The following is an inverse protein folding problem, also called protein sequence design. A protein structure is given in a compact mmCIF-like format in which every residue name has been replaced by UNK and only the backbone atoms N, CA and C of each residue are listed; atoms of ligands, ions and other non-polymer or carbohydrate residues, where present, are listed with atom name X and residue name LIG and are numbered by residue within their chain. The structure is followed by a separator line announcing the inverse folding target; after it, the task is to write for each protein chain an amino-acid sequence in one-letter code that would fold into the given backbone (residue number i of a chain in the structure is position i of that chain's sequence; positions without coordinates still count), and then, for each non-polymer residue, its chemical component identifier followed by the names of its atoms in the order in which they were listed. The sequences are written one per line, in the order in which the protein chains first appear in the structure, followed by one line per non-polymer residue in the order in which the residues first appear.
data_IF_934098819172
#
_entry.id   IF_934098819172
#
_cell.length_a   1.000
_cell.length_b   1.000
_cell.length_c   1.000
_cell.angle_alpha   90.00
_cell.angle_beta   90.00
_cell.angle_gamma   90.00
#
_symmetry.space_group_name_H-M   'P 1'
#
loop_
_entity.id
_entity.type
_entity.pdbx_description
1 polymer ?
#
# COMPACT_ATOMS: atom_id res chain seq x y z
N UNK A 1 12.45 -35.38 -6.72
CA UNK A 1 11.38 -35.09 -7.58
C UNK A 1 10.19 -33.57 -6.92
N UNK A 2 10.60 -32.98 -6.00
CA UNK A 2 10.27 -32.08 -5.63
C UNK A 2 10.77 -30.40 -6.67
N UNK A 3 12.16 -31.18 -7.27
CA UNK A 3 12.73 -30.12 -8.03
C UNK A 3 11.95 -29.64 -9.67
N UNK A 4 10.99 -30.85 -9.87
CA UNK A 4 10.49 -30.70 -11.39
C UNK A 4 9.22 -30.22 -11.09
N UNK A 5 8.40 -30.55 -9.95
CA UNK A 5 7.32 -29.69 -9.30
C UNK A 5 7.44 -28.38 -9.13
N UNK A 6 8.82 -28.02 -8.60
CA UNK A 6 8.79 -26.30 -7.93
C UNK A 6 9.19 -25.99 -9.45
N UNK A 7 9.55 -26.12 -10.36
CA UNK A 7 9.97 -25.50 -11.84
C UNK A 7 8.95 -25.16 -12.47
N UNK A 8 7.99 -26.84 -12.83
CA UNK A 8 6.60 -26.83 -13.18
C UNK A 8 5.53 -25.20 -12.61
N UNK A 9 5.95 -25.43 -11.26
CA UNK A 9 5.04 -24.88 -11.03
C UNK A 9 4.80 -22.92 -10.85
N UNK A 10 6.48 -22.85 -11.34
CA UNK A 10 7.24 -21.35 -11.58
C UNK A 10 6.96 -20.91 -13.00
N UNK A 11 7.11 -21.90 -13.74
CA UNK A 11 6.52 -21.74 -15.39
C UNK A 11 5.45 -21.89 -15.46
N UNK A 12 4.56 -20.09 -15.08
CA UNK A 12 3.57 -20.22 -15.63
C UNK A 12 3.61 -19.89 -17.13
N UNK A 13 3.01 -20.42 -18.02
CA UNK A 13 2.64 -19.91 -19.77
C UNK A 13 1.81 -18.22 -19.72
N UNK A 14 2.64 -17.41 -20.83
CA UNK A 14 1.82 -16.57 -20.81
C UNK A 14 0.16 -16.80 -21.32
N UNK A 15 -0.26 -17.67 -21.40
CA UNK A 15 -1.31 -17.40 -22.09
C UNK A 15 -2.45 -17.90 -20.72
N UNK A 16 -1.58 -18.94 -19.28
CA UNK A 16 -1.97 -19.04 -17.97
C UNK A 16 -2.37 -17.88 -17.35
N UNK A 17 -1.31 -16.93 -17.62
CA UNK A 17 -1.21 -15.49 -16.89
C UNK A 17 -2.39 -14.82 -17.43
N UNK A 18 -2.95 -14.78 -18.83
CA UNK A 18 -3.52 -14.06 -19.17
C UNK A 18 -5.52 -14.31 -18.75
N UNK A 19 -4.96 -15.96 -18.77
CA UNK A 19 -6.49 -16.82 -17.67
C UNK A 19 -6.75 -16.13 -16.34
N UNK A 20 -5.59 -15.99 -15.73
CA UNK A 20 -5.60 -15.37 -14.70
C UNK A 20 -6.25 -14.26 -14.26
N UNK A 21 -5.42 -12.99 -15.57
CA UNK A 21 -5.76 -11.56 -15.16
C UNK A 21 -6.95 -11.86 -15.64
N UNK A 22 -8.01 -12.67 -16.63
CA UNK A 22 -9.20 -12.03 -16.86
C UNK A 22 -10.34 -12.53 -15.56
N UNK A 23 -10.17 -13.49 -15.19
CA UNK A 23 -10.64 -14.25 -13.72
C UNK A 23 -10.37 -13.55 -12.93
N UNK A 24 -9.64 -12.55 -12.40
CA UNK A 24 -9.14 -12.02 -11.10
C UNK A 24 -9.79 -10.39 -11.88
N UNK A 25 -10.52 -9.81 -13.09
CA UNK A 25 -10.65 -9.12 -13.34
C UNK A 25 -12.21 -8.72 -13.72
N UNK A 26 -13.07 -10.33 -13.53
CA UNK A 26 -14.25 -10.50 -13.79
C UNK A 26 -14.52 -10.72 -12.30
N UNK A 27 -13.77 -11.37 -11.16
CA UNK A 27 -13.76 -11.45 -9.32
C UNK A 27 -13.87 -9.92 -8.93
N UNK A 28 -13.14 -8.83 -9.27
CA UNK A 28 -13.24 -7.54 -9.23
C UNK A 28 -14.56 -6.92 -9.38
N UNK A 29 -14.91 -7.23 -10.87
CA UNK A 29 -16.33 -6.55 -10.91
C UNK A 29 -17.66 -7.43 -10.41
N UNK A 30 -17.31 -8.54 -9.66
CA UNK A 30 -18.48 -8.87 -8.84
C UNK A 30 -19.29 -8.18 -7.75
N UNK A 31 -20.09 -8.32 -7.85
CA UNK A 31 -20.81 -7.71 -6.42
C UNK A 31 -20.51 -8.18 -5.21
N UNK A 32 -19.73 -9.57 -5.13
CA UNK A 32 -19.39 -10.00 -3.76
C UNK A 32 -18.24 -9.25 -3.42
N UNK A 33 -17.27 -9.30 -4.41
CA UNK A 33 -16.19 -8.57 -4.05
C UNK A 33 -16.43 -7.29 -3.49
N UNK A 34 -17.34 -6.38 -4.61
CA UNK A 34 -17.20 -5.07 -4.17
C UNK A 34 -18.04 -4.94 -3.18
N UNK A 35 -18.64 -5.99 -2.53
CA UNK A 35 -19.45 -5.61 -1.01
C UNK A 35 -18.27 -6.39 -0.05
N UNK A 36 -17.27 -7.07 -0.38
CA UNK A 36 -15.82 -7.56 0.24
C UNK A 36 -15.24 -6.17 0.84
N UNK A 37 -14.70 -5.54 -0.04
CA UNK A 37 -14.09 -4.55 -0.47
C UNK A 37 -14.47 -3.30 0.23
N UNK A 38 -15.46 -3.00 0.24
CA UNK A 38 -16.52 -1.82 0.81
C UNK A 38 -16.17 -2.46 2.33
N UNK A 39 -16.98 -3.69 2.75
CA UNK A 39 -16.44 -3.97 4.22
C UNK A 39 -15.48 -3.79 4.53
N UNK A 40 -14.05 -3.77 3.52
CA UNK A 40 -12.65 -4.25 4.23
C UNK A 40 -12.36 -2.58 4.50
N UNK A 41 -12.53 -1.92 3.87
CA UNK A 41 -12.72 -0.04 3.69
C UNK A 41 -13.26 0.63 5.17
N UNK A 42 -14.25 -0.36 5.88
CA UNK A 42 -15.12 -0.16 7.12
C UNK A 42 -14.40 -0.12 8.31
N UNK A 43 -13.43 -1.08 8.54
CA UNK A 43 -12.35 -1.66 9.04
C UNK A 43 -11.69 -0.61 9.77
N UNK A 44 -11.40 -0.78 11.28
CA UNK A 44 -10.31 0.57 11.56
C UNK A 44 -8.95 -0.61 11.22
N UNK A 45 -7.93 0.29 11.28
CA UNK A 45 -6.61 -0.22 10.84
C UNK A 45 -5.66 -0.27 12.13
N UNK A 46 -5.14 -1.13 12.19
CA UNK A 46 -4.45 -1.83 13.39
C UNK A 46 -2.87 -0.09 13.31
N UNK A 47 -2.73 -0.24 14.63
CA UNK A 47 -1.70 0.93 14.97
C UNK A 47 -0.67 0.67 14.52
N UNK A 48 -0.08 -0.69 14.47
CA UNK A 48 1.16 -1.10 13.19
C UNK A 48 0.98 -0.77 12.17
N UNK A 49 -0.10 -0.90 11.56
CA UNK A 49 -0.17 -0.57 9.80
C UNK A 49 -0.39 0.69 10.35
N UNK A 50 -0.64 1.81 10.87
CA UNK A 50 -0.79 3.13 10.29
C UNK A 50 0.81 3.65 10.64
N UNK A 51 1.45 2.98 11.43
CA UNK A 51 2.40 3.68 11.70
C UNK A 51 3.49 3.53 10.49
N UNK A 52 3.38 2.18 10.01
CA UNK A 52 3.92 1.76 8.50
C UNK A 52 3.67 2.72 7.69
N UNK A 53 2.36 3.10 7.58
CA UNK A 53 1.86 4.05 6.23
C UNK A 53 2.40 5.31 6.48
N UNK A 54 2.49 5.74 8.19
CA UNK A 54 3.06 7.13 8.86
C UNK A 54 4.95 7.19 7.79
N UNK A 55 5.24 6.00 8.28
CA UNK A 55 6.91 6.19 8.01
C UNK A 55 6.73 6.19 6.10
N UNK A 56 5.83 5.04 5.63
CA UNK A 56 6.07 5.25 4.36
C UNK A 56 6.14 6.66 3.36
N UNK A 57 4.96 7.61 4.02
CA UNK A 57 4.59 8.94 3.83
C UNK A 57 5.93 9.97 4.05
N UNK A 58 6.43 9.75 5.09
CA UNK A 58 7.66 10.44 5.73
C UNK A 58 8.72 10.11 4.94
N UNK A 59 9.54 8.74 4.34
CA UNK A 59 10.13 8.67 3.10
C UNK A 59 9.94 8.99 2.12
N UNK A 60 9.03 8.88 1.66
CA UNK A 60 7.97 9.65 0.42
C UNK A 60 8.74 11.30 0.13
N UNK A 61 8.32 12.02 1.38
CA UNK A 61 8.42 13.10 1.63
C UNK A 61 10.11 13.74 1.52
N UNK A 62 10.70 12.88 1.78
CA UNK A 62 11.96 12.69 2.20
C UNK A 62 12.67 12.71 0.68
N UNK A 63 11.99 11.39 0.26
CA UNK A 63 12.85 11.02 -1.37
C UNK A 63 12.97 12.80 -1.84
N UNK A 64 11.03 12.97 -2.12
CA UNK A 64 11.02 14.43 -3.03
C UNK A 64 11.63 15.86 -2.63
N UNK A 65 11.81 15.49 -1.53
CA UNK A 65 12.75 17.21 -1.21
C UNK A 65 14.03 17.06 -0.96
N UNK A 66 14.80 16.03 -0.80
CA UNK A 66 16.50 15.44 -0.91
C UNK A 66 17.11 15.14 -2.23
N UNK A 67 16.09 14.09 -2.71
CA UNK A 67 16.51 13.17 -3.97
C UNK A 67 15.32 13.45 -5.07
N UNK A 68 14.83 14.74 -5.90
CA UNK A 68 13.98 14.63 -6.74
C UNK A 68 14.29 13.86 -7.98
N UNK A 69 15.39 13.57 -8.30
CA UNK A 69 15.44 12.88 -9.83
C UNK A 69 15.22 10.88 -9.01
N UNK A 70 14.87 10.63 -7.76
CA UNK A 70 14.71 9.21 -7.19
C UNK A 70 14.15 8.12 -8.20
N UNK A 71 13.06 8.76 -8.61
CA UNK A 71 12.25 8.01 -9.70
C UNK A 71 12.59 7.25 -11.20
N UNK A 72 13.75 8.21 -11.44
CA UNK A 72 14.50 8.11 -12.67
C UNK A 72 16.00 7.03 -12.59
N UNK A 73 16.09 6.81 -11.22
CA UNK A 73 17.25 6.14 -10.76
C UNK A 73 16.99 4.96 -11.41
N UNK A 74 18.37 3.70 -11.78
CA UNK A 74 18.21 3.15 -12.00
C UNK A 74 17.99 2.04 -10.44
N UNK A 75 17.93 0.92 -10.27
CA UNK A 75 17.76 -0.14 -9.25
C UNK A 75 18.86 0.01 -8.01
N UNK A 76 19.77 0.36 -8.57
CA UNK A 76 20.90 -0.03 -7.91
C UNK A 76 21.21 1.15 -7.22
N UNK A 77 20.93 2.49 -7.92
CA UNK A 77 20.91 3.72 -7.06
C UNK A 77 20.21 3.92 -6.78
N UNK A 78 18.42 3.94 -6.92
CA UNK A 78 17.74 3.67 -5.46
C UNK A 78 18.12 2.67 -4.18
N UNK A 79 18.46 1.70 -4.24
CA UNK A 79 19.00 1.19 -2.90
C UNK A 79 20.11 2.20 -2.13
N UNK A 80 20.87 2.25 -2.98
CA UNK A 80 21.85 3.18 -2.57
C UNK A 80 21.64 4.33 -2.05
N UNK A 81 20.76 5.05 -2.82
CA UNK A 81 19.82 6.28 -2.19
C UNK A 81 18.90 5.91 -0.69
N UNK A 82 18.45 4.91 -1.08
CA UNK A 82 17.52 4.56 0.40
C UNK A 82 18.47 4.52 1.75
N UNK A 83 19.09 3.68 1.39
CA UNK A 83 20.93 3.50 2.32
C UNK A 83 20.80 4.79 3.09
N UNK A 84 21.32 6.03 1.89
CA UNK A 84 22.34 6.94 2.93
C UNK A 84 20.80 7.81 3.18
N UNK A 85 19.39 7.68 2.64
CA UNK A 85 18.15 8.40 3.70
C UNK A 85 18.37 7.74 4.85
N UNK A 86 18.27 6.13 4.84
CA UNK A 86 18.33 5.96 6.43
C UNK A 86 19.32 6.40 7.74
N UNK A 87 20.51 6.31 6.77
CA UNK A 87 21.45 6.58 7.76
C UNK A 87 21.57 8.10 8.36
N UNK A 88 21.08 9.40 7.41
CA UNK A 88 21.07 10.76 7.09
C UNK A 88 19.85 10.84 8.68
N UNK A 89 18.61 10.42 8.32
CA UNK A 89 17.36 10.80 8.54
C UNK A 89 16.98 9.95 9.17
N UNK A 90 16.88 8.21 9.63
CA UNK A 90 16.69 7.64 9.56
C UNK A 90 15.79 7.84 11.67
N UNK A 91 15.99 8.49 12.15
CA UNK A 91 16.09 8.58 13.52
C UNK A 91 14.70 10.00 13.52
N UNK A 92 15.49 10.53 12.64
CA UNK A 92 14.16 11.72 12.00
C UNK A 92 12.83 11.31 12.01
N UNK A 93 13.08 10.32 11.08
CA UNK A 93 11.75 9.77 10.56
C UNK A 93 11.32 8.78 11.68
N UNK A 94 11.45 8.22 12.52
CA UNK A 94 11.18 7.48 13.22
C UNK A 94 10.42 8.49 14.22
N UNK A 95 10.93 9.27 14.78
CA UNK A 95 10.94 10.15 15.64
C UNK A 95 9.11 11.02 14.81
N UNK A 96 8.99 11.60 14.10
CA UNK A 96 8.26 12.33 12.83
C UNK A 96 7.13 11.01 12.99
N UNK A 97 7.08 9.87 12.31
CA UNK A 97 5.91 8.76 12.36
C UNK A 97 5.42 8.75 13.51
N UNK A 98 5.58 8.53 14.62
CA UNK A 98 5.20 8.38 15.76
C UNK A 98 4.01 9.56 16.01
N UNK A 99 4.31 10.77 15.69
CA UNK A 99 3.83 11.77 15.26
C UNK A 99 2.62 11.95 14.15
N UNK A 100 2.76 11.27 12.76
CA UNK A 100 2.00 11.50 11.77
C UNK A 100 0.98 9.91 11.89
N UNK A 101 1.71 8.68 12.79
CA UNK A 101 0.96 7.84 13.39
C UNK A 101 -0.70 8.44 14.04
N UNK A 102 -0.14 8.76 14.67
CA UNK A 102 -1.33 9.82 15.67
C UNK A 102 -2.46 10.80 15.09
N UNK A 103 -1.74 11.28 14.35
CA UNK A 103 -2.73 11.94 13.15
C UNK A 103 -3.49 11.53 12.73
N UNK A 104 -3.08 9.74 11.78
CA UNK A 104 -4.04 9.18 11.12
C UNK A 104 -4.56 8.51 12.33
N UNK A 105 -4.41 8.41 13.04
CA UNK A 105 -5.62 7.44 14.33
C UNK A 105 -6.56 8.28 14.22
N UNK A 106 -6.30 9.41 14.36
CA UNK A 106 -6.90 10.94 14.79
C UNK A 106 -8.17 10.61 13.44
N UNK A 107 -7.74 10.68 12.23
CA UNK A 107 -8.30 10.93 10.93
C UNK A 107 -9.18 9.66 10.41
N UNK A 108 -9.08 8.45 11.45
CA UNK A 108 -9.32 6.80 10.63
C UNK A 108 -10.97 7.37 11.09
N UNK A 109 -11.18 7.56 12.34
CA UNK A 109 -12.90 8.04 12.36
C UNK A 109 -13.62 8.93 11.46
N UNK A 110 -12.83 9.68 10.77
CA UNK A 110 -13.51 10.70 9.56
C UNK A 110 -13.21 9.60 8.43
N UNK A 111 -12.40 8.61 8.06
CA UNK A 111 -11.98 7.87 7.10
C UNK A 111 -13.47 7.17 6.81
N UNK A 112 -13.87 6.74 8.29
CA UNK A 112 -14.67 5.06 8.13
C UNK A 112 -16.25 5.45 7.81
N UNK A 113 -16.40 7.02 8.64
CA UNK A 113 -17.45 8.24 8.58
C UNK A 113 -17.91 8.10 6.79
N UNK A 114 -16.25 8.64 6.05
CA UNK A 114 -16.80 8.45 4.51
C UNK A 114 -17.43 7.48 3.85
N UNK A 115 -16.52 6.55 4.65
CA UNK A 115 -16.70 5.39 4.01
C UNK A 115 -18.46 4.90 4.09
N UNK A 116 -18.43 5.20 5.13
CA UNK A 116 -19.98 4.93 5.45
C UNK A 116 -21.13 5.38 4.88
N UNK A 117 -20.97 6.78 4.21
CA UNK A 117 -21.70 7.21 4.06
C UNK A 117 -21.66 7.01 2.19
N UNK A 118 -20.13 6.92 1.47
CA UNK A 118 -20.23 6.40 0.18
C UNK A 118 -21.50 5.35 0.11
N UNK A 119 -21.14 4.19 1.35
CA UNK A 119 -21.67 2.90 1.11
C UNK A 119 -23.35 2.83 1.10
N UNK A 120 -23.88 3.66 1.93
CA UNK A 120 -25.63 3.73 1.90
C UNK A 120 -26.03 4.72 1.28
N UNK A 121 -24.86 5.61 0.22
CA UNK A 121 -25.75 6.41 -0.63
C UNK A 121 -26.05 8.07 -0.07
N UNK A 122 -25.87 8.10 0.79
CA UNK A 122 -26.09 9.00 1.99
C UNK A 122 -25.45 10.66 1.23
N UNK A 123 -26.25 10.92 0.34
CA UNK A 123 -25.48 12.41 -0.02
C UNK A 123 -25.83 13.47 0.90
N UNK A 124 -24.58 13.83 1.25
CA UNK A 124 -24.89 14.93 2.21
C UNK A 124 -25.46 16.29 1.41
N UNK A 125 -26.48 16.85 2.03
CA UNK A 125 -26.99 18.09 1.77
C UNK A 125 -26.19 19.59 2.15
#
# INVERSE_FOLDING_TARGET
MKKFNDLYERTVTAVQRRKQGRRMARLQKSPAFQFKKKKAALKMRNPAKLHQLARKKLIQQYRDKFYPGYKDMAIQQRVKTDQLLMQRYGEKIDKLSKRVAMKLKGEEGNRIRAARERLMGVKKD
#
